data_IF_381791979257
#
_entry.id   IF_381791979257
#
_cell.length_a   1.000
_cell.length_b   1.000
_cell.length_c   1.000
_cell.angle_alpha   90.00
_cell.angle_beta   90.00
_cell.angle_gamma   90.00
#
_symmetry.space_group_name_H-M   'P 1'
#
loop_
_entity.id
_entity.type
_entity.pdbx_description
1 polymer ?
#
# COMPACT_ATOMS: atom_id res chain seq x y z
N UNK A 1 15.60 1.51 -24.79
CA UNK A 1 14.14 1.17 -25.06
C UNK A 1 13.91 1.71 -23.12
N UNK A 2 13.39 2.79 -22.87
CA UNK A 2 12.55 3.03 -22.24
C UNK A 2 11.12 3.01 -21.86
N UNK A 3 10.62 2.57 -21.46
CA UNK A 3 8.73 2.21 -21.29
C UNK A 3 8.17 2.42 -20.16
N UNK A 4 7.38 3.13 -20.20
CA UNK A 4 6.15 3.90 -19.16
C UNK A 4 4.82 3.26 -19.29
N UNK A 5 4.43 2.65 -18.55
CA UNK A 5 3.20 2.41 -18.55
C UNK A 5 2.42 2.97 -17.51
N UNK A 6 1.44 3.71 -17.95
CA UNK A 6 0.23 3.95 -17.09
C UNK A 6 -0.67 3.55 -16.95
N UNK A 7 -1.12 2.95 -16.08
CA UNK A 7 -2.37 1.74 -16.40
C UNK A 7 -3.35 1.78 -14.87
N UNK A 8 -4.85 2.47 -15.29
CA UNK A 8 -5.68 2.53 -14.43
C UNK A 8 -6.21 1.18 -14.51
N UNK A 9 -6.76 0.41 -13.21
CA UNK A 9 -7.87 -0.97 -12.72
C UNK A 9 -8.88 -0.19 -12.06
N UNK A 10 -9.54 -1.13 -12.81
CA UNK A 10 -11.00 -0.96 -11.96
C UNK A 10 -11.48 -2.39 -12.17
N UNK A 11 -11.97 -2.79 -10.38
CA UNK A 11 -12.06 -4.46 -10.03
C UNK A 11 -13.41 -3.98 -9.86
N UNK A 12 -14.41 -5.28 -10.58
CA UNK A 12 -15.65 -5.37 -10.15
C UNK A 12 -16.13 -6.97 -9.54
N UNK A 13 -16.67 -7.21 -8.48
CA UNK A 13 -17.01 -8.59 -8.04
C UNK A 13 -18.32 -8.75 -9.25
N UNK A 14 -18.79 -9.34 -9.95
CA UNK A 14 -19.40 -10.09 -10.55
C UNK A 14 -20.06 -10.98 -10.41
N UNK A 15 -19.64 -11.95 -9.31
CA UNK A 15 -19.98 -13.27 -9.30
C UNK A 15 -19.74 -14.07 -7.67
N UNK A 16 -20.03 -14.96 -7.50
CA UNK A 16 -19.70 -15.93 -6.23
C UNK A 16 -20.04 -17.46 -7.27
N UNK A 17 -19.41 -18.26 -6.68
CA UNK A 17 -19.93 -19.71 -7.08
C UNK A 17 -19.08 -20.33 -5.83
N UNK A 18 -19.77 -21.08 -4.86
CA UNK A 18 -19.01 -22.12 -4.13
C UNK A 18 -17.96 -21.33 -3.27
N UNK A 19 -18.36 -20.20 -2.78
CA UNK A 19 -17.32 -19.54 -2.24
C UNK A 19 -16.23 -18.89 -2.64
N UNK A 20 -15.76 -19.19 -3.79
CA UNK A 20 -14.78 -18.44 -5.29
C UNK A 20 -15.67 -17.05 -5.53
N UNK A 21 -15.09 -16.03 -5.66
CA UNK A 21 -15.48 -14.85 -6.15
C UNK A 21 -15.21 -14.82 -7.52
N UNK A 22 -15.89 -14.32 -8.49
CA UNK A 22 -15.17 -13.69 -9.89
C UNK A 22 -15.45 -12.56 -10.41
N UNK A 23 -13.74 -11.98 -9.94
CA UNK A 23 -13.57 -10.43 -10.56
C UNK A 23 -13.42 -10.28 -11.64
N UNK A 24 -13.77 -9.06 -12.04
CA UNK A 24 -13.75 -8.47 -13.36
C UNK A 24 -12.84 -7.33 -13.14
N UNK A 25 -11.55 -7.29 -13.65
CA UNK A 25 -10.47 -6.16 -13.77
C UNK A 25 -10.88 -5.71 -15.61
N UNK A 26 -11.36 -4.22 -15.13
CA UNK A 26 -11.23 -3.32 -16.47
C UNK A 26 -9.61 -2.70 -16.53
N UNK A 27 -8.86 -3.09 -17.14
CA UNK A 27 -7.49 -2.06 -17.33
C UNK A 27 -8.04 -0.83 -18.21
N UNK A 28 -7.51 -0.13 -18.22
CA UNK A 28 -6.96 1.02 -19.36
C UNK A 28 -5.79 1.39 -18.97
N UNK A 29 -4.53 1.18 -20.09
CA UNK A 29 -3.63 1.82 -20.54
C UNK A 29 -3.35 2.84 -20.97
N UNK A 30 -2.16 3.27 -20.86
CA UNK A 30 -0.94 4.26 -21.94
C UNK A 30 0.26 4.04 -21.73
N UNK A 31 0.94 3.11 -22.98
CA UNK A 31 2.35 3.11 -22.88
C UNK A 31 2.83 3.52 -23.51
N UNK A 32 4.03 4.18 -23.36
CA UNK A 32 4.78 5.17 -24.20
C UNK A 32 6.23 4.20 -24.46
N UNK A 33 6.30 4.52 -25.61
CA UNK A 33 7.54 3.23 -26.15
C UNK A 33 8.62 4.37 -26.82
N UNK A 34 9.64 4.55 -25.94
CA UNK A 34 10.74 4.99 -26.32
C UNK A 34 12.09 4.32 -27.14
N UNK A 35 12.33 4.87 -28.82
CA UNK A 35 13.26 4.20 -29.08
C UNK A 35 14.37 4.26 -29.05
N UNK A 36 15.54 3.73 -28.96
CA UNK A 36 16.88 3.53 -28.39
C UNK A 36 17.49 4.74 -29.60
N UNK A 37 18.21 5.65 -28.28
CA UNK A 37 19.02 7.01 -29.16
C UNK A 37 18.08 7.96 -29.62
N UNK A 38 17.36 8.00 -29.63
CA UNK A 38 16.41 8.98 -30.01
C UNK A 38 15.22 9.95 -29.03
N UNK A 39 14.69 10.95 -28.97
CA UNK A 39 14.01 11.38 -27.97
C UNK A 39 12.39 11.01 -28.54
N UNK A 40 12.26 10.54 -29.53
CA UNK A 40 11.10 10.06 -30.31
C UNK A 40 10.27 8.96 -29.93
N UNK A 41 8.79 8.86 -29.20
CA UNK A 41 8.30 8.19 -28.61
C UNK A 41 6.93 7.58 -29.49
N UNK A 42 6.51 6.57 -29.32
CA UNK A 42 4.94 6.25 -29.79
C UNK A 42 4.30 6.03 -28.37
N UNK A 43 3.09 6.65 -28.70
CA UNK A 43 1.92 6.37 -27.65
C UNK A 43 1.12 5.12 -27.83
N UNK A 44 0.97 3.71 -27.38
CA UNK A 44 0.14 2.67 -27.38
C UNK A 44 -1.04 3.15 -26.34
N UNK A 45 -2.44 3.28 -26.72
CA UNK A 45 -3.19 3.29 -25.89
C UNK A 45 -4.34 2.47 -26.18
N UNK A 46 -4.91 1.74 -25.06
CA UNK A 46 -6.01 0.52 -25.02
C UNK A 46 -6.80 0.43 -23.70
N UNK A 47 -7.63 -0.74 -23.94
CA UNK A 47 -8.59 -1.12 -22.34
C UNK A 47 -8.36 -2.61 -22.74
N UNK A 48 -8.28 -4.04 -21.79
CA UNK A 48 -8.92 -4.80 -21.75
C UNK A 48 -9.61 -5.34 -20.50
N UNK A 49 -10.31 -6.30 -20.68
CA UNK A 49 -11.18 -6.85 -19.33
C UNK A 49 -10.72 -8.16 -19.26
N UNK A 50 -10.25 -8.82 -17.80
CA UNK A 50 -9.84 -9.91 -18.24
C UNK A 50 -10.85 -10.18 -16.50
N UNK A 51 -11.09 -11.49 -16.45
CA UNK A 51 -11.83 -12.03 -15.23
C UNK A 51 -11.05 -12.99 -14.74
N UNK A 52 -11.03 -13.38 -13.30
CA UNK A 52 -10.30 -13.57 -12.51
C UNK A 52 -11.15 -14.16 -11.53
N UNK A 53 -10.77 -15.95 -11.12
CA UNK A 53 -11.52 -16.81 -10.05
C UNK A 53 -10.79 -17.04 -8.56
N UNK A 54 -10.88 -16.27 -7.86
CA UNK A 54 -10.62 -16.26 -6.23
C UNK A 54 -11.41 -16.71 -5.27
N UNK A 55 -10.42 -17.73 -4.26
CA UNK A 55 -10.85 -18.24 -3.84
C UNK A 55 -10.29 -16.69 -1.90
N UNK A 56 -11.46 -16.15 -1.81
CA UNK A 56 -11.09 -15.44 -0.75
C UNK A 56 -10.86 -15.95 1.04
N UNK A 57 -10.85 -17.63 1.13
CA UNK A 57 -10.42 -18.04 2.12
C UNK A 57 -9.24 -18.21 2.32
N UNK A 58 -8.71 -18.65 1.04
CA UNK A 58 -7.06 -19.04 0.79
C UNK A 58 -6.34 -17.75 0.38
N UNK A 59 -7.42 -16.52 0.07
CA UNK A 59 -6.51 -15.52 -0.59
C UNK A 59 -5.61 -15.58 -1.84
N UNK A 60 -6.11 -16.49 -3.02
CA UNK A 60 -5.64 -17.46 -3.57
C UNK A 60 -6.17 -17.47 -5.31
N UNK A 61 -5.66 -17.21 -6.42
CA UNK A 61 -6.45 -17.70 -7.58
C UNK A 61 -6.53 -18.70 -7.53
N UNK A 62 -7.56 -19.26 -8.46
CA UNK A 62 -7.79 -20.29 -8.92
C UNK A 62 -6.37 -21.80 -8.91
N UNK A 63 -5.49 -20.64 -10.32
CA UNK A 63 -4.24 -21.53 -9.83
C UNK A 63 -3.30 -21.73 -8.86
N UNK A 64 -3.56 -21.31 -7.83
CA UNK A 64 -2.42 -21.22 -6.80
C UNK A 64 -1.68 -20.17 -6.62
N UNK A 65 -1.81 -19.01 -7.25
CA UNK A 65 -1.03 -18.05 -7.15
C UNK A 65 -1.58 -16.79 -6.09
N UNK A 66 -0.71 -16.17 -5.50
CA UNK A 66 -1.57 -15.01 -4.19
C UNK A 66 -1.76 -13.94 -5.17
N UNK A 67 -3.31 -13.54 -4.81
CA UNK A 67 -3.78 -12.89 -5.73
C UNK A 67 -3.22 -11.04 -5.10
N UNK A 68 -3.05 -10.20 -6.61
CA UNK A 68 -2.30 -9.26 -6.36
C UNK A 68 -3.29 -8.40 -5.51
N UNK A 69 -4.37 -8.25 -5.20
CA UNK A 69 -5.39 -7.18 -4.81
C UNK A 69 -5.64 -7.63 -3.46
N UNK A 70 -5.28 -8.91 -2.74
CA UNK A 70 -5.52 -8.82 -1.47
C UNK A 70 -4.45 -9.30 -0.44
N UNK A 71 -3.53 -9.04 0.66
CA UNK A 71 -2.78 -8.35 1.47
C UNK A 71 -3.38 -9.25 2.95
N UNK A 72 -2.87 -10.06 3.59
CA UNK A 72 -3.11 -10.18 5.04
C UNK A 72 -3.27 -8.84 5.87
N UNK A 73 -4.20 -8.87 6.79
CA UNK A 73 -4.39 -7.29 7.29
C UNK A 73 -3.58 -7.62 8.92
N UNK A 74 -3.38 -8.40 9.46
CA UNK A 74 -3.02 -9.17 10.88
C UNK A 74 -1.16 -8.79 10.58
N UNK A 75 -0.47 -7.51 9.77
CA UNK A 75 0.66 -7.16 9.68
C UNK A 75 1.62 -6.36 10.25
N UNK A 76 2.61 -6.33 10.83
CA UNK A 76 3.39 -5.41 11.77
C UNK A 76 4.35 -4.92 10.83
N UNK A 77 5.26 -3.70 10.83
CA UNK A 77 5.80 -3.49 10.36
C UNK A 77 7.17 -3.60 10.50
N UNK A 78 7.83 -4.30 9.65
CA UNK A 78 9.15 -5.38 9.33
C UNK A 78 8.62 -6.66 9.07
N UNK A 79 7.63 -7.10 8.72
CA UNK A 79 7.05 -8.69 8.56
C UNK A 79 7.33 -8.91 7.03
N UNK A 80 7.30 -9.91 6.73
CA UNK A 80 7.57 -10.47 5.29
C UNK A 80 6.76 -10.69 4.67
N UNK A 81 5.83 -10.48 3.83
CA UNK A 81 4.87 -11.04 3.20
C UNK A 81 4.84 -11.40 2.04
N UNK A 82 4.69 -12.81 1.75
CA UNK A 82 4.53 -13.12 0.54
C UNK A 82 3.60 -12.77 -0.82
N UNK A 83 3.95 -12.13 -1.93
CA UNK A 83 3.03 -11.22 -2.82
C UNK A 83 3.62 -12.06 -4.19
N UNK A 84 2.68 -12.76 -5.02
CA UNK A 84 3.01 -14.01 -6.06
C UNK A 84 4.54 -15.13 -5.85
N UNK A 85 5.37 -14.51 -6.24
CA UNK A 85 6.72 -15.21 -5.92
C UNK A 85 8.05 -14.37 -5.41
N UNK A 86 6.81 -13.51 -4.36
CA UNK A 86 8.34 -12.07 -4.23
C UNK A 86 8.10 -11.75 -2.47
N UNK A 87 8.80 -11.63 -1.62
CA UNK A 87 8.65 -11.19 -0.42
C UNK A 87 8.90 -10.06 -0.16
N UNK A 88 7.94 -9.31 0.18
CA UNK A 88 7.63 -7.62 0.30
C UNK A 88 8.28 -7.51 1.65
N UNK A 89 8.54 -6.27 2.29
CA UNK A 89 8.82 -6.03 3.44
C UNK A 89 7.51 -5.16 3.53
N UNK A 90 6.95 -4.94 5.16
CA UNK A 90 5.84 -4.14 5.37
C UNK A 90 7.02 -2.66 5.91
N UNK A 91 6.85 -1.76 5.29
CA UNK A 91 7.88 -0.31 5.45
C UNK A 91 7.28 0.60 6.59
N UNK A 92 5.63 0.40 6.45
CA UNK A 92 5.12 1.25 7.10
C UNK A 92 3.36 1.61 6.69
N UNK A 93 2.86 2.64 7.82
CA UNK A 93 1.56 3.30 7.05
C UNK A 93 1.32 4.58 6.36
N UNK A 94 1.00 5.09 5.15
CA UNK A 94 0.32 6.04 4.40
C UNK A 94 -0.98 6.18 4.47
N UNK A 95 -1.32 7.48 4.74
CA UNK A 95 -2.74 7.59 4.06
C UNK A 95 -2.94 8.25 2.77
N UNK A 96 -3.88 8.20 2.36
CA UNK A 96 -3.97 8.38 1.06
C UNK A 96 -5.43 8.68 0.73
N UNK A 97 -5.98 9.55 -0.68
CA UNK A 97 -7.39 9.69 -0.73
C UNK A 97 -7.77 8.96 -2.17
N UNK A 98 -9.07 8.51 -1.93
CA UNK A 98 -9.28 7.75 -3.31
C UNK A 98 -10.97 8.03 -3.43
N UNK A 99 -11.87 8.89 -4.24
CA UNK A 99 -12.97 9.20 -4.62
C UNK A 99 -13.33 9.95 -2.82
N UNK A 100 -12.73 10.98 -2.71
CA UNK A 100 -12.76 11.96 -1.66
C UNK A 100 -12.69 11.19 -0.35
N UNK A 101 -12.41 9.75 -0.16
CA UNK A 101 -12.25 9.19 1.03
C UNK A 101 -10.63 8.92 1.55
N UNK A 102 -10.53 9.92 2.90
CA UNK A 102 -9.38 9.18 3.59
C UNK A 102 -8.90 7.63 4.03
N UNK A 103 -7.79 7.10 3.20
CA UNK A 103 -7.79 5.80 3.40
C UNK A 103 -6.43 5.55 4.05
N UNK A 104 -6.29 4.66 5.07
CA UNK A 104 -5.51 4.37 5.61
C UNK A 104 -4.74 2.77 4.88
N UNK A 105 -3.30 3.39 4.47
CA UNK A 105 -2.94 2.23 3.44
C UNK A 105 -1.32 1.84 4.52
N UNK A 106 -1.14 0.28 4.18
CA UNK A 106 0.12 -0.42 4.61
C UNK A 106 1.13 -0.27 3.25
N UNK A 107 1.96 0.19 3.14
CA UNK A 107 3.39 0.11 2.06
C UNK A 107 3.99 -1.37 2.39
N UNK A 108 3.84 -1.71 1.30
CA UNK A 108 4.64 -2.97 1.20
C UNK A 108 6.20 -2.44 0.05
N UNK A 109 7.08 -2.61 0.19
CA UNK A 109 8.39 -2.54 -0.64
C UNK A 109 9.01 -3.60 -0.85
N UNK A 110 9.47 -4.34 -2.08
CA UNK A 110 10.16 -5.15 -2.64
C UNK A 110 11.33 -4.45 -3.41
N UNK A 111 12.85 -4.65 -2.97
CA UNK A 111 14.08 -3.92 -3.77
C UNK A 111 15.05 -4.74 -3.59
N UNK A 112 15.78 -5.32 -5.38
CA UNK A 112 16.70 -5.45 -5.20
C UNK A 112 17.61 -5.25 -6.45
N UNK A 113 18.72 -5.11 -6.76
CA UNK A 113 19.91 -4.73 -8.33
C UNK A 113 19.04 -4.22 -9.19
N UNK A 114 17.74 -4.63 -9.58
CA UNK A 114 17.22 -4.30 -10.93
C UNK A 114 15.87 -4.55 -10.88
N UNK A 115 15.16 -4.20 -10.03
CA UNK A 115 13.67 -4.45 -9.58
C UNK A 115 13.54 -3.41 -8.40
N UNK A 116 12.16 -2.34 -8.29
CA UNK A 116 11.58 -2.02 -7.28
C UNK A 116 10.81 -2.05 -7.18
N UNK A 117 9.21 -2.32 -6.27
CA UNK A 117 7.88 -2.48 -6.27
C UNK A 117 7.01 -2.10 -5.07
N UNK A 118 6.63 -1.14 -5.10
CA UNK A 118 5.97 -0.35 -4.10
C UNK A 118 4.07 -0.47 -3.93
N UNK A 119 3.63 -1.17 -2.76
CA UNK A 119 2.56 -1.88 -3.15
C UNK A 119 1.73 -1.23 -1.58
N UNK A 120 0.94 -0.23 -2.35
CA UNK A 120 0.08 0.45 -1.12
C UNK A 120 -1.21 -0.38 -1.58
N UNK A 121 -1.73 -1.00 0.13
CA UNK A 121 -3.21 -1.22 0.32
C UNK A 121 -3.70 -1.18 1.49
N UNK A 122 -5.26 -1.21 1.39
CA UNK A 122 -6.23 -0.55 2.46
C UNK A 122 -5.70 -1.90 3.58
N UNK A 123 -5.89 -1.38 4.96
CA UNK A 123 -4.74 -2.20 5.75
C UNK A 123 -5.91 -2.91 6.52
N UNK A 124 -7.54 -2.92 6.57
CA UNK A 124 -8.70 -3.51 6.58
C UNK A 124 -9.15 -4.35 6.20
N UNK A 125 -9.38 -4.10 4.86
CA UNK A 125 -10.10 -4.92 3.77
C UNK A 125 -8.69 -5.88 3.15
N UNK A 126 -7.30 -5.21 3.24
CA UNK A 126 -6.20 -5.66 2.32
C UNK A 126 -6.11 -5.50 0.89
N UNK A 127 -7.39 -4.85 0.44
CA UNK A 127 -7.67 -4.34 -1.11
C UNK A 127 -6.34 -3.07 -1.65
N UNK A 128 -5.85 -3.77 -2.67
CA UNK A 128 -4.68 -2.94 -3.24
C UNK A 128 -5.65 -1.78 -3.91
N UNK A 129 -4.79 -0.53 -3.56
CA UNK A 129 -4.71 0.39 -3.79
C UNK A 129 -3.96 1.29 -5.00
N UNK A 130 -2.71 0.73 -4.90
CA UNK A 130 -1.66 1.01 -6.13
C UNK A 130 -0.29 0.51 -5.95
N UNK A 131 0.17 0.12 -7.19
CA UNK A 131 1.29 -0.46 -7.41
C UNK A 131 2.36 0.43 -8.27
N UNK A 132 3.18 0.75 -7.56
CA UNK A 132 4.28 1.21 -8.57
C UNK A 132 5.70 0.25 -9.08
N UNK A 133 5.78 -0.31 -9.96
CA UNK A 133 7.47 -1.30 -10.92
C UNK A 133 8.44 0.16 -11.18
N UNK A 134 9.47 -0.47 -10.68
CA UNK A 134 10.89 0.28 -11.61
C UNK A 134 11.83 -0.66 -12.00
N UNK A 135 11.80 -1.06 -12.91
CA UNK A 135 12.47 -2.54 -13.68
C UNK A 135 13.53 -1.60 -14.53
N UNK A 136 15.02 -1.74 -14.18
CA UNK A 136 16.25 -1.86 -15.09
C UNK A 136 16.10 -2.75 -15.74
N UNK A 137 16.23 -2.45 -16.99
CA UNK A 137 16.64 -3.18 -18.15
C UNK A 137 17.82 -2.98 -18.95
N UNK A 138 19.15 -3.36 -18.44
CA UNK A 138 20.28 -2.84 -19.18
C UNK A 138 21.32 -1.83 -18.50
N UNK A 139 21.49 -1.24 -19.37
CA UNK A 139 22.57 -0.15 -18.91
C UNK A 139 21.99 1.14 -18.54
N UNK A 140 20.99 1.54 -19.17
CA UNK A 140 20.29 2.72 -19.44
C UNK A 140 18.90 2.78 -19.43
N UNK A 141 18.27 1.37 -19.61
CA UNK A 141 16.89 1.55 -19.88
C UNK A 141 16.00 1.54 -18.60
N UNK A 142 14.83 2.05 -18.10
CA UNK A 142 14.42 1.85 -17.09
C UNK A 142 12.71 1.86 -17.85
N UNK A 143 12.15 0.61 -17.18
CA UNK A 143 10.77 0.26 -16.80
C UNK A 143 9.81 0.83 -16.04
N UNK A 144 9.05 1.73 -15.94
CA UNK A 144 8.19 2.59 -15.11
C UNK A 144 7.29 2.24 -14.95
N UNK A 145 6.24 0.99 -14.23
CA UNK A 145 4.88 1.07 -14.22
C UNK A 145 4.30 1.59 -13.45
N UNK A 146 3.02 2.37 -13.78
CA UNK A 146 2.20 2.87 -12.58
C UNK A 146 0.53 2.12 -12.57
N UNK A 147 0.01 1.58 -11.93
CA UNK A 147 -1.55 1.26 -11.66
C UNK A 147 -2.10 1.13 -10.29
N UNK A 148 -3.01 2.13 -10.52
CA UNK A 148 -4.11 2.90 -9.90
C UNK A 148 -5.37 2.26 -9.50
N UNK A 149 -5.82 1.93 -8.47
CA UNK A 149 -7.45 1.59 -8.11
C UNK A 149 -8.07 3.04 -8.22
N UNK A 150 -8.84 2.97 -9.46
CA UNK A 150 -10.07 4.39 -9.61
C UNK A 150 -11.04 4.70 -8.58
N UNK A 151 -12.16 3.43 -8.77
CA UNK A 151 -13.18 3.18 -8.25
C UNK A 151 -12.74 1.60 -7.26
N UNK A 152 -13.54 1.31 -6.37
CA UNK A 152 -13.11 0.36 -5.48
C UNK A 152 -14.47 -0.59 -6.08
N UNK A 153 -15.95 0.36 -6.45
CA UNK A 153 -17.05 -0.58 -6.74
C UNK A 153 -18.00 -0.67 -5.61
N UNK A 154 -17.12 -1.14 -4.30
CA UNK A 154 -17.54 -1.54 -3.03
C UNK A 154 -17.06 -0.54 -1.96
N UNK A 155 -18.36 -0.87 -1.20
CA UNK A 155 -18.20 0.08 0.43
C UNK A 155 -17.17 -0.12 0.96
N UNK A 156 -16.10 0.51 1.29
CA UNK A 156 -14.97 0.15 1.86
C UNK A 156 -15.73 0.16 2.95
N UNK A 157 -15.01 -0.59 3.89
CA UNK A 157 -14.96 -1.01 5.32
C UNK A 157 -15.58 0.22 6.12
N UNK A 158 -16.88 0.96 7.02
CA UNK A 158 -16.64 1.81 7.20
C UNK A 158 -15.53 2.27 8.15
N UNK A 159 -14.91 0.99 8.88
CA UNK A 159 -13.41 1.09 9.68
C UNK A 159 -12.74 1.92 8.76
N UNK A 160 -11.92 1.19 7.51
CA UNK A 160 -11.31 1.94 6.64
C UNK A 160 -11.35 3.65 6.66
N UNK A 161 -12.74 4.02 6.97
CA UNK A 161 -12.56 5.55 6.89
C UNK A 161 -12.51 6.12 7.97
N UNK A 162 -13.19 5.66 9.32
CA UNK A 162 -13.48 5.99 10.28
C UNK A 162 -11.62 6.00 10.99
N UNK A 163 -10.91 5.14 10.91
CA UNK A 163 -9.60 5.15 11.33
C UNK A 163 -8.44 5.98 11.30
N UNK A 164 -8.54 6.79 10.17
CA UNK A 164 -8.07 8.17 9.94
C UNK A 164 -8.37 9.24 11.09
N UNK A 165 -9.73 9.30 10.91
CA UNK A 165 -10.54 9.98 11.79
C UNK A 165 -10.25 10.19 13.27
N UNK A 166 -10.42 8.88 13.71
CA UNK A 166 -9.80 8.40 15.04
C UNK A 166 -8.39 8.67 15.33
N UNK A 167 -7.40 8.25 14.64
CA UNK A 167 -6.07 8.48 14.94
C UNK A 167 -6.15 10.18 14.97
N UNK A 168 -6.74 10.57 14.29
CA UNK A 168 -6.38 12.20 14.17
C UNK A 168 -7.13 12.68 15.48
N UNK A 169 -8.04 12.61 15.75
CA UNK A 169 -9.23 12.92 17.22
C UNK A 169 -7.64 12.47 18.45
N UNK A 170 -7.25 11.12 18.25
CA UNK A 170 -6.48 10.67 19.22
C UNK A 170 -5.40 11.43 19.68
N UNK A 171 -4.43 11.78 18.59
CA UNK A 171 -3.52 12.77 18.61
C UNK A 171 -3.57 14.37 18.90
N UNK A 172 -4.98 14.87 18.60
CA UNK A 172 -5.37 15.76 19.37
C UNK A 172 -5.21 16.08 20.91
N UNK A 173 -5.81 14.55 21.07
CA UNK A 173 -6.53 14.74 22.73
C UNK A 173 -4.62 14.34 23.40
N UNK A 174 -4.16 13.89 22.67
CA UNK A 174 -2.90 13.53 23.47
C UNK A 174 -1.86 14.80 23.56
N UNK A 175 -1.78 15.70 22.72
CA UNK A 175 -1.57 16.73 22.64
C UNK A 175 -2.21 17.52 23.47
N UNK A 176 -3.16 17.73 23.38
CA UNK A 176 -3.69 18.90 24.68
C UNK A 176 -3.48 18.06 26.05
N UNK A 177 -3.45 17.13 26.13
CA UNK A 177 -2.87 16.67 27.32
C UNK A 177 -1.65 16.89 27.57
N UNK A 178 -0.81 16.42 26.78
CA UNK A 178 1.02 16.85 26.81
C UNK A 178 0.96 18.37 27.43
N UNK A 179 0.02 19.40 26.13
CA UNK A 179 -0.01 20.84 26.50
C UNK A 179 -0.33 21.17 28.59
N UNK A 180 -1.52 20.21 28.74
CA UNK A 180 -1.81 20.83 30.16
C UNK A 180 -1.10 20.15 31.45
N UNK A 181 -0.27 18.90 30.89
CA UNK A 181 0.63 18.32 31.92
C UNK A 181 1.95 19.31 31.54
N UNK A 182 2.65 19.92 30.55
CA UNK A 182 3.86 20.19 30.35
C UNK A 182 4.28 20.81 30.89
N UNK A 183 3.64 21.74 32.19
CA UNK A 183 4.42 22.10 33.36
C UNK A 183 4.81 21.32 34.28
N UNK A 184 4.12 20.17 34.66
CA UNK A 184 4.20 19.00 35.24
C UNK A 184 5.38 18.31 34.67
N UNK A 185 5.38 18.03 33.86
CA UNK A 185 6.79 17.31 32.95
C UNK A 185 7.94 17.36 33.20
N UNK A 186 8.02 19.03 33.01
CA UNK A 186 9.04 20.11 32.80
C UNK A 186 9.48 19.93 34.73
N UNK A 187 8.87 20.00 35.32
CA UNK A 187 9.05 20.05 37.05
C UNK A 187 9.48 18.78 37.29
N UNK A 188 9.22 17.26 36.73
CA UNK A 188 9.45 16.31 36.87
C UNK A 188 11.44 15.93 36.56
N UNK A 189 11.01 16.05 35.34
CA UNK A 189 12.55 16.37 34.38
C UNK A 189 13.58 17.43 34.76
N UNK A 190 13.16 18.38 35.53
CA UNK A 190 14.03 19.46 36.11
C UNK A 190 14.83 19.37 37.86
N UNK A 191 14.11 18.14 37.89
CA UNK A 191 14.30 17.67 39.29
C UNK A 191 15.93 17.31 39.07
N UNK A 192 16.72 17.61 40.15
CA UNK A 192 18.22 17.14 40.34
C UNK A 192 17.98 15.92 40.55
N UNK A 193 18.72 14.88 39.85
CA UNK A 193 19.41 13.29 41.01
C UNK A 193 20.05 13.67 42.23
N UNK A 194 19.22 12.99 43.38
CA UNK A 194 19.41 12.99 44.70
C UNK A 194 20.49 12.22 44.45
N UNK A 195 21.70 12.41 44.38
CA UNK A 195 22.56 11.79 44.83
C UNK A 195 22.20 10.25 46.14
N UNK A 196 22.11 9.55 45.45
CA UNK A 196 22.37 8.41 47.19
C UNK A 196 23.31 8.85 47.65
N UNK A 197 23.65 9.66 48.78
CA UNK A 197 25.03 9.26 49.75
C UNK A 197 25.52 7.85 50.00
N UNK A 198 26.68 7.80 50.03
CA UNK A 198 27.50 6.49 50.56
C UNK A 198 26.21 6.82 51.72
N UNK A 199 25.55 4.75 52.54
CA UNK A 199 25.56 4.53 53.26
C UNK A 199 26.78 3.74 54.10
N UNK A 200 27.39 4.82 55.00
CA UNK A 200 28.02 4.37 56.11
C UNK A 200 27.82 3.66 56.88
N UNK A 201 28.29 2.12 56.78
CA UNK A 201 28.56 1.28 57.21
C UNK A 201 29.11 1.56 59.07
#
# INVERSE_FOLDING_TARGET
MVYEADEELNYSVVGEKSGILIVELNRTFRHKHFSEGSAEFFVLNGSNIQLFFIDPQKRMYHDGTYTSWWIPTNVFIGSLIPVWNLNFYVKGLLWTIIDGRLIECWVLEYRNAWEEYVILYERTSGIFIRLDIKRQMGLSQTLVIERRLRDAGRELPLQATLRPLLAIVGAFSAAALLLRYARRIRRYLSRPREEHGPILT
#
